data_IF_359861230152
#
_entry.id   IF_359861230152
#
_cell.length_a   1.000
_cell.length_b   1.000
_cell.length_c   1.000
_cell.angle_alpha   90.00
_cell.angle_beta   90.00
_cell.angle_gamma   90.00
#
_symmetry.space_group_name_H-M   'P 1'
#
loop_
_entity.id
_entity.type
_entity.pdbx_description
1 polymer ?
#
# COMPACT_ATOMS: atom_id res chain seq x y z
N UNK A 1 35.71 42.84 -16.76
CA UNK A 1 35.76 41.64 -16.83
C UNK A 1 34.38 41.22 -16.50
N UNK A 2 33.24 41.31 -16.52
CA UNK A 2 31.75 41.01 -15.92
C UNK A 2 31.47 40.01 -16.27
N UNK A 3 31.10 39.31 -14.49
CA UNK A 3 30.45 38.51 -14.23
C UNK A 3 28.57 38.57 -14.43
N UNK A 4 28.35 38.14 -15.40
CA UNK A 4 27.07 38.28 -15.23
C UNK A 4 26.61 36.70 -14.85
N UNK A 5 25.25 37.46 -13.99
CA UNK A 5 24.31 35.97 -13.24
C UNK A 5 23.06 35.67 -13.72
N UNK A 6 22.90 34.80 -14.67
CA UNK A 6 21.69 34.26 -15.56
C UNK A 6 20.63 33.88 -13.75
N UNK A 7 19.91 34.55 -13.67
CA UNK A 7 18.73 34.20 -12.40
C UNK A 7 17.75 33.91 -13.29
N UNK A 8 17.42 32.86 -13.21
CA UNK A 8 16.07 32.08 -13.83
C UNK A 8 15.03 32.05 -12.98
N UNK A 9 14.16 32.82 -13.17
CA UNK A 9 13.00 33.61 -12.56
C UNK A 9 11.74 32.23 -12.41
N UNK A 10 11.11 31.64 -11.18
CA UNK A 10 10.10 31.24 -11.28
C UNK A 10 8.76 31.54 -11.08
N UNK A 11 8.65 31.57 -12.51
CA UNK A 11 6.87 32.34 -12.70
C UNK A 11 5.80 31.18 -12.37
N UNK A 12 4.86 31.83 -11.74
CA UNK A 12 3.65 31.33 -11.19
C UNK A 12 2.34 31.40 -12.16
N UNK A 13 1.78 30.11 -11.51
CA UNK A 13 0.32 30.35 -12.45
C UNK A 13 -0.49 29.12 -12.11
N UNK A 14 -1.12 30.24 -11.19
CA UNK A 14 -2.19 29.75 -10.12
C UNK A 14 -3.47 30.26 -11.04
N UNK A 15 -3.75 28.97 -11.80
CA UNK A 15 -5.52 29.23 -11.82
C UNK A 15 -6.25 28.44 -11.90
N UNK A 16 -7.39 28.62 -11.32
CA UNK A 16 -8.48 28.27 -10.24
C UNK A 16 -9.62 27.55 -11.03
N UNK A 17 -9.49 26.47 -10.99
CA UNK A 17 -10.69 25.22 -11.78
C UNK A 17 -11.30 24.60 -10.32
N UNK A 18 -12.08 25.18 -10.44
CA UNK A 18 -13.41 23.86 -9.58
C UNK A 18 -14.38 23.05 -10.67
N UNK A 19 -14.05 21.53 -10.58
CA UNK A 19 -14.43 20.55 -11.16
C UNK A 19 -15.68 20.15 -9.84
N UNK A 20 -17.01 19.91 -10.91
CA UNK A 20 -18.05 19.27 -10.54
C UNK A 20 -17.78 17.81 -9.67
N UNK A 21 -18.46 17.68 -8.20
CA UNK A 21 -18.75 16.03 -7.62
C UNK A 21 -19.38 15.32 -8.20
N UNK A 22 -18.75 14.80 -9.46
CA UNK A 22 -20.15 13.42 -9.67
C UNK A 22 -19.50 12.66 -8.73
N UNK A 23 -20.96 11.96 -8.51
CA UNK A 23 -21.05 11.11 -7.69
C UNK A 23 -20.47 9.75 -8.35
N UNK A 24 -19.69 8.62 -8.23
CA UNK A 24 -19.23 7.82 -8.56
C UNK A 24 -19.60 6.57 -7.67
N UNK A 25 -19.94 5.86 -8.22
CA UNK A 25 -20.52 4.15 -7.75
C UNK A 25 -20.00 3.78 -7.08
N UNK A 26 -19.12 3.00 -6.42
CA UNK A 26 -18.75 2.12 -5.41
C UNK A 26 -18.27 0.91 -5.87
N UNK A 27 -19.30 0.63 -6.75
CA UNK A 27 -19.07 -0.78 -7.43
C UNK A 27 -17.69 -1.80 -8.21
N UNK A 28 -16.68 -0.56 -8.71
CA UNK A 28 -15.67 -1.14 -9.83
C UNK A 28 -14.02 -0.85 -8.96
N UNK A 29 -14.02 -1.03 -7.88
CA UNK A 29 -12.35 -1.27 -7.83
C UNK A 29 -11.86 -2.41 -7.95
N UNK A 30 -12.56 -3.70 -8.32
CA UNK A 30 -11.96 -4.87 -8.82
C UNK A 30 -11.30 -4.64 -9.78
N UNK A 31 -11.62 -3.77 -10.92
CA UNK A 31 -11.22 -3.50 -12.26
C UNK A 31 -10.11 -2.84 -12.69
N UNK A 32 -9.67 -2.18 -12.04
CA UNK A 32 -8.94 -1.00 -12.22
C UNK A 32 -7.27 -1.23 -11.06
N UNK A 33 -7.52 -1.55 -10.23
CA UNK A 33 -6.43 -2.45 -9.25
C UNK A 33 -6.68 -4.29 -9.48
N UNK A 34 -6.71 -4.39 -10.41
CA UNK A 34 -6.29 -5.56 -11.22
C UNK A 34 -5.01 -6.22 -10.78
N UNK A 35 -4.72 -6.13 -9.22
CA UNK A 35 -3.09 -6.84 -8.56
C UNK A 35 -4.15 -8.22 -9.29
N UNK A 36 -3.70 -9.09 -10.08
CA UNK A 36 -3.71 -10.26 -10.36
C UNK A 36 -3.28 -10.90 -9.05
N UNK A 37 -3.93 -11.82 -8.20
CA UNK A 37 -3.40 -12.08 -6.60
C UNK A 37 -2.11 -13.49 -6.82
N UNK A 38 -2.50 -13.84 -8.30
CA UNK A 38 -2.53 -14.63 -8.78
C UNK A 38 -0.56 -14.85 -9.63
N UNK A 39 -0.32 -13.77 -10.07
CA UNK A 39 0.75 -13.24 -11.22
C UNK A 39 2.14 -12.73 -10.24
N UNK A 40 2.05 -12.54 -8.81
CA UNK A 40 3.53 -12.39 -8.62
C UNK A 40 4.25 -13.51 -8.58
N UNK A 41 5.53 -13.43 -8.69
CA UNK A 41 6.91 -14.04 -9.00
C UNK A 41 7.75 -14.70 -7.35
N UNK A 42 7.21 -15.44 -6.62
CA UNK A 42 7.55 -16.36 -5.13
C UNK A 42 8.48 -15.44 -4.20
N UNK A 43 8.61 -14.03 -4.73
CA UNK A 43 9.61 -13.24 -3.64
C UNK A 43 9.04 -12.44 -2.54
N UNK A 44 8.40 -13.55 -1.79
CA UNK A 44 7.18 -13.08 -0.42
C UNK A 44 7.92 -11.78 0.07
N UNK A 45 7.03 -10.63 0.45
CA UNK A 45 7.66 -10.24 1.39
C UNK A 45 7.96 -10.71 2.45
N UNK A 46 9.31 -9.88 2.87
CA UNK A 46 9.87 -10.67 4.28
C UNK A 46 8.92 -10.04 5.62
N UNK A 47 9.40 -11.23 6.50
CA UNK A 47 8.39 -11.22 8.14
C UNK A 47 8.72 -9.97 8.24
N UNK A 48 9.84 -8.80 8.74
CA UNK A 48 9.64 -7.49 8.93
C UNK A 48 8.42 -6.41 8.78
N UNK A 49 9.24 -6.50 7.11
CA UNK A 49 8.14 -5.48 6.26
C UNK A 49 6.54 -6.21 6.36
N UNK A 50 6.28 -7.28 6.11
CA UNK A 50 4.69 -8.05 6.26
C UNK A 50 4.68 -6.94 7.36
N UNK A 51 5.05 -8.20 8.77
CA UNK A 51 4.38 -7.38 10.18
C UNK A 51 4.47 -5.47 10.17
N UNK A 52 5.26 -4.80 9.49
CA UNK A 52 4.74 -3.69 9.88
C UNK A 52 3.90 -3.14 8.92
N UNK A 53 3.77 -3.95 7.10
CA UNK A 53 2.17 -3.16 6.96
C UNK A 53 0.94 -3.67 7.53
N UNK A 54 1.11 -5.27 8.64
CA UNK A 54 -0.06 -5.45 8.97
C UNK A 54 -0.57 -4.47 10.24
N UNK A 55 0.66 -3.84 11.16
CA UNK A 55 0.39 -2.95 11.65
C UNK A 55 -0.34 -1.64 11.11
N UNK A 56 0.25 -1.22 10.28
CA UNK A 56 -0.36 -0.13 9.38
C UNK A 56 -1.54 0.26 9.18
N UNK A 57 -1.90 -1.59 8.20
CA UNK A 57 -3.55 -1.59 7.51
C UNK A 57 -4.44 -1.72 9.38
N UNK A 58 -3.95 -2.28 10.46
CA UNK A 58 -4.66 -2.27 11.14
C UNK A 58 -4.91 -0.47 11.85
N UNK A 59 -3.94 0.44 11.59
CA UNK A 59 -4.26 1.75 11.99
C UNK A 59 -4.97 2.65 10.80
N UNK A 60 -4.77 1.97 9.43
CA UNK A 60 -5.84 2.74 8.39
C UNK A 60 -7.14 2.19 8.77
N UNK A 61 -7.43 1.25 8.71
CA UNK A 61 -8.79 0.79 9.11
C UNK A 61 -9.52 1.68 10.13
N UNK A 62 -9.03 1.96 11.70
CA UNK A 62 -9.46 2.10 12.03
C UNK A 62 -9.54 4.24 11.52
N UNK A 63 -8.81 4.53 10.59
CA UNK A 63 -8.68 6.15 10.16
C UNK A 63 -9.82 5.91 9.45
N UNK A 64 -9.57 5.13 8.32
CA UNK A 64 -11.05 4.86 7.06
C UNK A 64 -12.21 3.97 7.09
N UNK A 65 -12.64 3.27 8.08
CA UNK A 65 -13.28 2.48 7.55
C UNK A 65 -13.19 1.10 6.56
N UNK A 66 -12.00 1.30 6.05
CA UNK A 66 -12.09 0.15 5.13
C UNK A 66 -11.53 -0.89 5.27
N UNK A 67 -12.19 -2.20 4.65
CA UNK A 67 -12.35 -3.64 5.24
C UNK A 67 -10.75 -4.10 5.84
N UNK A 68 -10.32 -4.27 6.55
CA UNK A 68 -8.93 -4.46 7.16
C UNK A 68 -8.14 -5.35 6.21
N UNK A 69 -9.03 -6.26 5.76
CA UNK A 69 -8.22 -7.59 5.30
C UNK A 69 -7.58 -6.74 3.64
N UNK A 70 -9.14 -6.22 2.85
CA UNK A 70 -8.67 -5.62 1.87
C UNK A 70 -7.53 -4.50 1.48
N UNK A 71 -7.54 -3.85 2.86
CA UNK A 71 -6.35 -2.88 2.64
C UNK A 71 -4.91 -3.26 3.06
N UNK A 72 -5.00 -4.49 4.00
CA UNK A 72 -3.75 -5.15 3.74
C UNK A 72 -3.28 -5.83 2.57
N UNK A 73 -3.89 -6.61 1.98
CA UNK A 73 -3.90 -7.56 0.48
C UNK A 73 -3.35 -5.77 -0.21
N UNK A 74 -3.95 -4.60 -0.45
CA UNK A 74 -3.31 -3.62 -1.22
C UNK A 74 -2.35 -3.18 -0.62
N UNK A 75 -1.87 -3.09 0.36
CA UNK A 75 -0.41 -2.41 0.81
C UNK A 75 0.43 -3.32 0.51
N UNK A 76 0.37 -4.56 1.24
CA UNK A 76 1.19 -5.77 0.48
C UNK A 76 1.59 -5.78 -0.64
N UNK A 77 0.65 -5.51 -2.10
CA UNK A 77 0.79 -5.55 -3.50
C UNK A 77 1.58 -4.65 -3.77
N UNK A 78 1.62 -2.85 -3.23
CA UNK A 78 2.36 -1.95 -3.03
C UNK A 78 3.82 -3.13 -2.86
N UNK A 79 3.99 -2.56 -1.38
CA UNK A 79 5.28 -3.06 -1.20
C UNK A 79 6.35 -4.41 -2.15
N UNK A 80 5.24 -5.02 -2.14
CA UNK A 80 5.81 -6.40 -3.09
C UNK A 80 6.37 -5.64 -4.70
N UNK A 81 5.23 -4.62 -5.56
CA UNK A 81 5.32 -4.06 -6.24
C UNK A 81 6.06 -3.71 -6.34
N UNK A 82 6.83 -2.38 -5.56
CA UNK A 82 8.01 -1.39 -5.41
C UNK A 82 9.17 -2.02 -4.29
N UNK A 83 9.52 -3.39 -4.06
CA UNK A 83 10.01 -3.96 -3.52
C UNK A 83 10.40 -3.00 -2.02
N UNK A 84 9.66 -2.41 -1.50
CA UNK A 84 10.00 -1.76 -0.29
C UNK A 84 11.00 -2.24 0.97
N UNK A 85 11.97 -1.40 1.50
CA UNK A 85 12.52 -1.84 2.46
C UNK A 85 11.84 -1.23 3.66
N UNK A 86 12.20 -2.35 4.51
CA UNK A 86 12.06 -1.72 6.23
C UNK A 86 11.88 -0.55 6.58
N UNK A 87 12.89 0.59 6.15
CA UNK A 87 12.90 1.74 6.35
C UNK A 87 11.94 2.63 5.23
N UNK A 88 11.56 2.30 4.06
CA UNK A 88 11.02 2.74 3.08
C UNK A 88 9.62 2.88 3.81
N UNK A 89 8.96 1.85 4.32
CA UNK A 89 7.53 1.39 4.90
C UNK A 89 7.48 2.35 6.10
N UNK A 90 8.84 2.45 6.77
CA UNK A 90 8.60 3.35 8.20
C UNK A 90 8.26 4.61 7.89
N UNK A 91 9.07 5.55 6.14
CA UNK A 91 8.05 6.90 5.85
C UNK A 91 7.15 6.77 5.30
N UNK A 92 7.08 5.36 4.45
CA UNK A 92 5.75 5.87 3.46
C UNK A 92 4.47 4.93 5.20
N UNK A 93 4.62 5.07 6.00
CA UNK A 93 3.43 5.10 7.03
C UNK A 93 3.56 6.33 7.46
N UNK A 94 4.40 6.90 7.71
CA UNK A 94 4.22 8.68 7.82
C UNK A 94 3.36 9.78 7.21
N UNK A 95 3.86 9.11 5.80
CA UNK A 95 3.05 9.80 4.85
C UNK A 95 1.60 9.37 4.85
N UNK A 96 1.14 8.41 5.21
CA UNK A 96 0.01 7.75 5.53
C UNK A 96 -0.58 8.47 6.39
N UNK A 97 -0.07 8.61 7.20
CA UNK A 97 -1.09 9.17 8.49
C UNK A 97 -1.14 10.94 8.79
N UNK A 98 -0.01 11.19 8.29
CA UNK A 98 -0.13 12.64 7.44
C UNK A 98 -1.00 13.27 6.56
N UNK A 99 -1.46 12.41 5.69
CA UNK A 99 -1.87 12.79 4.47
C UNK A 99 -2.44 11.60 3.48
N UNK A 100 -2.10 10.79 3.42
CA UNK A 100 -2.65 9.78 2.32
C UNK A 100 -3.89 8.86 2.53
N UNK A 101 -4.35 9.05 3.98
CA UNK A 101 -4.78 8.38 4.39
C UNK A 101 -6.51 9.05 4.23
N UNK A 102 -6.44 10.40 4.43
CA UNK A 102 -7.59 11.25 4.26
C UNK A 102 -7.63 11.38 2.43
N UNK A 103 -7.06 11.50 1.94
CA UNK A 103 -6.64 11.66 0.10
C UNK A 103 -7.03 10.18 -0.43
N UNK A 104 -7.48 8.81 0.18
CA UNK A 104 -7.70 7.26 -0.33
C UNK A 104 -9.17 7.55 -0.31
N UNK A 105 -9.61 8.60 0.96
CA UNK A 105 -10.95 8.55 1.01
C UNK A 105 -11.75 9.28 0.15
N UNK A 106 -11.17 11.06 -0.12
CA UNK A 106 -11.51 12.02 -0.83
C UNK A 106 -11.56 12.04 -1.95
N UNK A 107 -10.23 11.34 -3.06
CA UNK A 107 -10.02 11.59 -4.23
C UNK A 107 -9.20 10.74 -5.08
N UNK A 108 -8.07 10.12 -4.78
CA UNK A 108 -7.14 9.14 -5.10
C UNK A 108 -7.04 8.14 -4.59
N UNK A 109 -7.47 7.58 -5.64
CA UNK A 109 -7.53 5.62 -5.36
C UNK A 109 -5.80 5.15 -5.19
N UNK A 110 -5.00 6.04 -6.08
CA UNK A 110 -3.44 6.44 -6.17
C UNK A 110 -2.83 6.72 -4.90
N UNK A 111 -3.64 6.94 -4.18
CA UNK A 111 -2.75 8.15 -2.88
C UNK A 111 -1.93 7.34 -2.30
N UNK A 112 -1.99 5.84 -1.85
CA UNK A 112 -1.59 4.98 -0.85
C UNK A 112 0.14 4.59 -2.11
N UNK A 113 -0.43 4.38 -3.37
CA UNK A 113 0.69 3.93 -4.34
C UNK A 113 1.34 5.56 -4.33
N UNK A 114 0.97 6.16 -4.40
CA UNK A 114 2.11 7.34 -4.54
C UNK A 114 3.25 7.91 -3.34
N UNK A 115 1.88 8.10 -2.30
CA UNK A 115 2.86 7.64 -0.88
C UNK A 115 4.05 6.57 -0.94
N UNK A 116 3.88 5.41 -1.21
CA UNK A 116 5.01 4.46 -1.04
C UNK A 116 6.46 4.88 -2.54
N UNK A 117 5.58 4.84 -3.57
CA UNK A 117 6.94 5.69 -4.52
C UNK A 117 7.53 6.84 -3.97
N UNK A 118 6.73 8.24 -3.42
CA UNK A 118 7.36 8.64 -2.60
C UNK A 118 8.26 8.63 -1.76
N UNK A 119 8.13 7.67 -0.67
CA UNK A 119 9.01 7.04 0.55
C UNK A 119 10.11 6.33 -0.16
N UNK A 120 10.10 5.80 -1.64
CA UNK A 120 11.02 5.30 -2.48
C UNK A 120 12.26 5.91 -2.95
N UNK A 121 11.41 7.32 -3.62
CA UNK A 121 12.45 8.10 -4.28
C UNK A 121 12.98 8.86 -3.72
N UNK A 122 12.47 9.48 -1.65
CA UNK A 122 13.61 9.91 -0.72
C UNK A 122 14.79 9.22 -0.58
N UNK A 123 15.08 8.08 -0.30
CA UNK A 123 15.64 7.16 0.17
C UNK A 123 16.32 6.57 -1.11
N UNK A 124 16.46 6.56 -2.59
CA UNK A 124 17.29 6.08 -3.47
C UNK A 124 17.48 7.67 -4.28
N UNK A 125 18.84 6.80 -4.43
CA UNK A 125 19.01 7.98 -5.75
C UNK A 125 18.48 7.56 -7.11
N UNK A 126 18.21 6.15 -6.96
CA UNK A 126 17.79 5.47 -8.78
C UNK A 126 16.56 4.67 -8.60
N UNK A 127 15.31 5.65 -8.75
CA UNK A 127 14.19 4.80 -8.87
C UNK A 127 13.22 4.68 -10.52
N UNK A 128 14.30 4.89 -11.57
CA UNK A 128 13.80 4.88 -12.70
C UNK A 128 13.14 3.26 -13.22
N UNK A 129 13.96 2.13 -12.76
CA UNK A 129 12.78 1.26 -13.14
C UNK A 129 11.38 1.37 -12.53
N UNK A 130 11.45 1.91 -11.38
CA UNK A 130 9.92 1.78 -10.57
C UNK A 130 9.41 2.75 -11.04
N UNK A 131 9.55 3.70 -11.76
CA UNK A 131 9.05 4.52 -12.73
C UNK A 131 8.78 4.34 -14.32
N UNK A 132 9.46 3.73 -14.40
CA UNK A 132 9.14 2.84 -16.10
C UNK A 132 8.40 2.05 -15.60
N UNK A 133 8.16 1.22 -14.45
CA UNK A 133 6.98 -0.03 -14.44
C UNK A 133 5.65 0.61 -14.02
N UNK A 134 5.27 1.88 -13.21
CA UNK A 134 4.60 2.82 -12.72
C UNK A 134 3.94 3.02 -14.33
N UNK A 135 4.91 3.94 -14.77
CA UNK A 135 3.92 4.44 -16.81
C UNK A 135 3.66 3.49 -17.34
N UNK A 136 4.07 2.30 -17.14
CA UNK A 136 3.44 1.03 -18.48
C UNK A 136 2.44 0.83 -17.45
N UNK A 137 2.00 0.74 -16.22
CA UNK A 137 0.85 0.32 -15.81
C UNK A 137 -0.39 1.55 -15.82
N UNK A 138 0.01 2.23 -15.89
CA UNK A 138 -0.51 3.98 -16.02
C UNK A 138 0.03 4.72 -16.73
N UNK A 139 -0.21 5.21 -18.48
CA UNK A 139 -0.22 6.23 -18.95
C UNK A 139 0.19 7.62 -18.44
N UNK A 140 -1.00 8.42 -17.49
CA UNK A 140 -0.81 9.45 -16.32
C UNK A 140 -0.16 9.36 -15.57
N UNK A 141 0.30 8.39 -15.01
CA UNK A 141 1.10 7.79 -13.73
C UNK A 141 2.01 9.58 -13.56
N UNK A 142 3.00 9.81 -14.45
CA UNK A 142 4.27 10.99 -14.52
C UNK A 142 3.44 11.81 -14.31
N UNK A 143 2.27 12.73 -15.24
CA UNK A 143 1.64 13.47 -14.58
C UNK A 143 0.60 13.68 -13.41
N UNK A 144 0.14 13.06 -13.45
CA UNK A 144 -0.83 12.45 -12.13
C UNK A 144 0.00 12.33 -10.73
N UNK A 145 1.47 11.37 -10.68
CA UNK A 145 2.37 11.72 -9.40
C UNK A 145 3.09 13.09 -9.45
N UNK A 146 3.37 13.71 -10.51
CA UNK A 146 3.65 15.25 -10.47
C UNK A 146 2.84 16.00 -9.92
N UNK A 147 1.69 16.12 -10.44
CA UNK A 147 0.67 17.02 -9.87
C UNK A 147 0.28 16.67 -8.05
N UNK A 148 0.36 15.52 -7.94
CA UNK A 148 -0.17 14.81 -6.78
C UNK A 148 1.36 15.71 -5.50
N UNK A 149 2.55 15.10 -6.36
CA UNK A 149 3.45 15.49 -5.03
C UNK A 149 3.85 16.93 -5.36
N UNK A 150 3.50 17.36 -6.02
CA UNK A 150 3.47 18.97 -6.05
C UNK A 150 2.70 19.60 -4.91
N UNK A 151 1.60 19.28 -4.48
CA UNK A 151 0.58 19.72 -3.66
C UNK A 151 0.92 18.81 -2.21
N UNK A 152 2.39 18.13 -2.08
CA UNK A 152 2.74 17.50 -0.64
C UNK A 152 4.08 18.13 -0.20
N UNK A 153 4.71 18.98 -1.15
CA UNK A 153 5.64 19.38 -0.91
C UNK A 153 6.54 19.25 0.58
N UNK A 154 5.77 20.51 1.19
CA UNK A 154 6.15 20.94 1.87
C UNK A 154 5.16 19.83 3.36
N UNK A 155 4.88 18.97 2.93
CA UNK A 155 4.77 18.05 4.43
C UNK A 155 5.52 17.14 3.78
N UNK A 156 6.02 16.41 3.11
CA UNK A 156 6.92 14.79 2.49
C UNK A 156 8.13 15.37 3.54
N UNK A 157 9.09 16.76 3.86
CA UNK A 157 9.92 15.79 4.85
C UNK A 157 9.74 15.81 6.26
N UNK A 158 10.82 14.64 6.42
CA UNK A 158 10.36 14.02 7.93
C UNK A 158 12.29 13.77 8.46
N UNK A 159 12.08 13.69 9.63
CA UNK A 159 13.19 13.89 10.11
C UNK A 159 13.56 12.50 10.55
N UNK A 160 14.89 12.64 10.98
CA UNK A 160 15.71 11.49 11.37
C UNK A 160 15.04 10.64 12.97
N UNK A 161 14.47 11.53 13.43
CA UNK A 161 13.75 11.60 15.15
C UNK A 161 12.56 10.57 14.98
N UNK A 162 11.40 11.32 14.07
CA UNK A 162 10.53 10.78 13.65
C UNK A 162 10.38 9.49 13.01
N UNK A 163 11.30 9.03 12.14
CA UNK A 163 11.46 7.42 11.25
C UNK A 163 11.72 6.91 12.50
N UNK A 164 12.78 7.14 13.55
CA UNK A 164 13.19 6.51 14.68
C UNK A 164 12.23 6.01 15.44
N UNK A 165 11.07 6.88 15.87
CA UNK A 165 10.05 6.82 16.69
C UNK A 165 9.00 5.74 15.97
N UNK A 166 8.89 5.84 14.47
CA UNK A 166 7.93 5.29 13.96
C UNK A 166 8.04 3.77 13.90
N UNK A 167 9.60 3.56 13.33
CA UNK A 167 10.21 2.37 13.36
C UNK A 167 10.02 1.44 14.68
N UNK A 168 10.31 2.13 16.10
CA UNK A 168 10.33 1.34 16.88
C UNK A 168 9.05 0.99 17.11
N UNK A 169 7.85 1.75 16.70
CA UNK A 169 6.62 1.61 17.09
C UNK A 169 6.06 0.36 16.31
N UNK A 170 6.51 0.58 14.89
CA UNK A 170 6.45 -0.59 13.84
C UNK A 170 7.32 -1.65 14.49
N UNK A 171 8.15 -1.74 14.87
CA UNK A 171 8.93 -3.24 15.27
C UNK A 171 8.81 -3.43 16.96
N UNK A 172 8.25 -2.82 17.26
CA UNK A 172 7.54 -2.90 19.04
C UNK A 172 6.26 -4.25 19.30
N UNK A 173 6.52 -5.78 18.91
CA UNK A 173 5.25 -6.51 19.10
C UNK A 173 4.68 -5.72 20.24
N UNK A 174 3.42 -5.74 20.61
CA UNK A 174 2.30 -5.68 21.42
C UNK A 174 1.68 -6.88 21.84
N UNK A 175 2.62 -8.13 21.35
CA UNK A 175 3.69 -9.44 22.15
C UNK A 175 4.15 -8.73 23.37
N UNK A 176 3.67 -8.33 24.18
CA UNK A 176 4.35 -8.52 25.67
C UNK A 176 5.09 -9.86 25.81
N UNK A 177 5.93 -9.65 24.99
CA UNK A 177 7.14 -10.85 25.62
C UNK A 177 7.04 -10.76 27.27
N UNK A 178 6.27 -10.68 27.87
CA UNK A 178 6.54 -11.10 28.79
C UNK A 178 7.74 -12.41 28.83
N UNK A 179 8.77 -12.23 29.54
CA UNK A 179 10.25 -12.95 29.58
C UNK A 179 10.08 -14.42 29.40
N UNK A 180 10.18 -15.31 28.52
CA UNK A 180 9.97 -16.77 28.15
C UNK A 180 8.40 -17.06 27.48
N UNK A 181 8.12 -16.14 26.51
CA UNK A 181 7.40 -17.34 25.88
C UNK A 181 8.00 -17.48 24.51
N UNK A 182 8.57 -18.80 24.34
CA UNK A 182 8.50 -19.30 23.13
C UNK A 182 7.63 -19.33 22.18
N UNK A 183 7.71 -18.62 21.24
CA UNK A 183 6.60 -18.31 20.23
C UNK A 183 6.41 -20.38 19.98
N UNK A 184 5.84 -20.88 20.04
CA UNK A 184 5.41 -21.92 19.86
C UNK A 184 4.88 -22.45 17.88
N UNK A 185 5.90 -23.08 17.95
CA UNK A 185 5.57 -23.88 16.36
C UNK A 185 4.20 -24.27 16.04
N UNK A 186 4.01 -24.56 17.01
CA UNK A 186 2.82 -25.52 17.11
C UNK A 186 1.29 -24.71 16.81
N UNK A 187 1.34 -23.62 17.15
CA UNK A 187 0.16 -22.82 16.93
C UNK A 187 0.44 -21.98 15.87
N UNK A 188 1.73 -21.53 15.36
CA UNK A 188 1.87 -20.79 13.65
C UNK A 188 1.50 -22.17 12.85
N UNK A 189 2.08 -23.42 12.63
CA UNK A 189 1.82 -24.37 12.61
C UNK A 189 0.28 -24.71 12.25
N UNK A 190 -0.20 -24.83 13.80
CA UNK A 190 -1.82 -25.02 13.52
C UNK A 190 -3.23 -24.02 12.84
N UNK A 191 -2.23 -22.77 12.83
CA UNK A 191 -3.22 -21.36 12.15
C UNK A 191 -3.20 -21.49 10.42
N UNK A 192 -1.71 -22.09 10.36
CA UNK A 192 -1.59 -22.17 8.91
C UNK A 192 -2.30 -23.68 8.42
N UNK A 193 -2.47 -24.68 8.89
CA UNK A 193 -3.00 -25.79 8.94
C UNK A 193 -4.69 -25.04 8.55
N UNK A 194 -5.01 -24.46 9.91
CA UNK A 194 -6.72 -24.03 9.40
C UNK A 194 -6.85 -23.12 8.43
N UNK A 195 -6.12 -22.45 7.89
CA UNK A 195 -5.98 -21.46 6.93
C UNK A 195 -6.32 -22.13 5.67
N UNK A 196 -5.47 -23.42 5.26
CA UNK A 196 -5.38 -23.68 4.29
C UNK A 196 -6.90 -24.68 4.16
N UNK A 197 -7.27 -25.79 5.26
CA UNK A 197 -8.26 -26.29 5.25
C UNK A 197 -9.48 -25.54 5.12
N UNK A 198 -9.71 -24.59 5.83
CA UNK A 198 -11.02 -23.07 5.43
C UNK A 198 -10.56 -22.95 4.02
N UNK A 199 -9.74 -22.94 3.41
CA UNK A 199 -9.91 -22.35 1.81
C UNK A 199 -10.45 -24.02 1.01
N UNK A 200 -10.04 -25.11 1.46
CA UNK A 200 -10.05 -26.55 0.84
C UNK A 200 -11.67 -26.72 0.89
N UNK A 201 -11.96 -26.62 2.41
CA UNK A 201 -13.59 -26.76 2.32
C UNK A 201 -14.74 -26.10 1.70
N UNK A 202 -14.36 -25.03 1.40
CA UNK A 202 -14.78 -23.39 0.56
C UNK A 202 -15.00 -24.06 -1.00
N UNK A 203 -13.71 -24.88 -1.13
CA UNK A 203 -13.39 -25.30 -2.78
C UNK A 203 -14.47 -27.21 -2.83
N UNK A 204 -14.78 -27.63 -1.71
CA UNK A 204 -15.55 -28.35 -1.73
C UNK A 204 -17.09 -28.48 -1.40
N UNK A 205 -17.03 -27.82 -0.77
CA UNK A 205 -18.90 -27.12 -0.46
C UNK A 205 -19.29 -26.14 -2.18
N UNK A 206 -18.78 -26.57 -3.27
CA UNK A 206 -18.99 -25.56 -4.36
C UNK A 206 -19.57 -26.59 -5.08
N UNK A 207 -19.50 -27.93 -4.84
CA UNK A 207 -19.62 -28.87 -6.04
C UNK A 207 -20.73 -30.09 -6.16
N UNK A 208 -21.54 -29.59 -5.03
CA UNK A 208 -22.81 -30.29 -5.07
C UNK A 208 -24.02 -29.80 -5.32
N UNK A 209 -24.09 -29.22 -6.56
CA UNK A 209 -24.97 -28.87 -7.08
C UNK A 209 -25.27 -29.38 -8.34
N UNK A 210 -24.73 -30.26 -8.54
CA UNK A 210 -25.06 -31.35 -10.13
C UNK A 210 -25.26 -32.71 -9.73
N UNK A 211 -26.27 -33.67 -9.01
CA UNK A 211 -26.41 -34.62 -9.80
C UNK A 211 -27.81 -35.07 -9.27
N UNK A 212 -28.90 -34.39 -10.16
CA UNK A 212 -30.05 -34.97 -9.88
C UNK A 212 -30.86 -34.28 -11.03
N UNK A 213 -30.82 -36.00 -11.54
CA UNK A 213 -31.95 -36.21 -13.17
C UNK A 213 -31.45 -37.74 -13.26
N UNK A 214 -32.56 -38.29 -12.99
CA UNK A 214 -33.36 -39.57 -14.20
C UNK A 214 -32.89 -40.92 -13.43
N UNK A 215 -33.06 -42.01 -12.85
CA UNK A 215 -33.46 -43.12 -13.21
C UNK A 215 -35.12 -43.28 -12.76
N UNK A 216 -35.99 -43.32 -13.29
CA UNK A 216 -37.21 -43.73 -12.75
C UNK A 216 -37.91 -45.09 -14.26
N UNK A 217 -37.62 -46.26 -13.62
CA UNK A 217 -38.27 -47.17 -14.45
C UNK A 217 -39.57 -47.76 -13.54
#
# INVERSE_FOLDING_TARGET
MDIYYESDDIETCCSSYIFPTRELDCYNLEKRVEMNPKSCPNAGIGYRPYHFVLKISKRGHSNISYEHRDLFEVLCGICEFLILSDVEIVLWAIYLERFAWQEFLQSSKNALLFAAYASKCMLNENTKEFFDRLQQRSDSFSQDYKVWIGAHQNIINVDYFEMNSIYNELNNSDIEMKEESKVDYNDIVSELIESTMETHRKRLGSDDSYTEKKRSY
#
